data_IF_389749583936
#
_entry.id   IF_389749583936
#
_cell.length_a   1.000
_cell.length_b   1.000
_cell.length_c   1.000
_cell.angle_alpha   90.00
_cell.angle_beta   90.00
_cell.angle_gamma   90.00
#
_symmetry.space_group_name_H-M   'P 1'
#
loop_
_entity.id
_entity.type
_entity.pdbx_description
1 polymer ?
#
# COMPACT_ATOMS: atom_id res chain seq x y z
N UNK A 1 22.20 -8.13 11.53
CA UNK A 1 20.76 -7.40 10.60
C UNK A 1 21.50 -8.46 9.23
N UNK A 2 20.76 -8.58 8.45
CA UNK A 2 21.42 -8.86 6.66
C UNK A 2 21.68 -7.67 5.93
N UNK A 3 20.42 -7.01 6.51
CA UNK A 3 20.23 -5.52 5.08
C UNK A 3 19.89 -4.62 6.01
N UNK A 4 21.04 -4.08 6.79
CA UNK A 4 20.30 -2.62 7.50
C UNK A 4 19.87 -1.04 6.67
N UNK A 5 19.78 -1.54 5.84
CA UNK A 5 19.44 -0.79 4.59
C UNK A 5 18.14 -0.60 3.93
N UNK A 6 17.77 -1.94 3.90
CA UNK A 6 16.48 -1.85 2.96
C UNK A 6 15.53 -2.69 4.15
N UNK A 7 14.45 -2.33 3.83
CA UNK A 7 13.40 -2.50 4.42
C UNK A 7 11.93 -2.31 3.62
N UNK A 8 11.01 -3.64 3.68
CA UNK A 8 10.19 -3.67 3.04
C UNK A 8 8.81 -3.68 3.81
N UNK A 9 7.78 -3.33 3.09
CA UNK A 9 6.76 -3.15 3.51
C UNK A 9 5.43 -3.55 3.24
N UNK A 10 4.49 -4.56 3.33
CA UNK A 10 3.21 -4.51 2.32
C UNK A 10 2.16 -4.24 3.60
N UNK A 11 1.00 -4.33 2.72
CA UNK A 11 -0.55 -3.78 3.47
C UNK A 11 -1.48 -4.08 2.49
N UNK A 12 -2.02 -5.75 3.44
CA UNK A 12 -3.41 -6.02 2.89
C UNK A 12 -4.55 -6.06 3.44
N UNK A 13 -5.73 -5.14 3.07
CA UNK A 13 -6.96 -4.57 3.40
C UNK A 13 -7.98 -5.31 2.68
N UNK A 14 -9.03 -5.86 3.25
CA UNK A 14 -10.09 -6.85 3.08
C UNK A 14 -10.77 -6.07 3.54
N UNK A 15 -11.93 -4.89 3.01
CA UNK A 15 -13.40 -4.00 3.39
C UNK A 15 -14.40 -5.51 2.47
N UNK A 16 -15.13 -5.81 4.09
CA UNK A 16 -16.66 -6.21 3.59
C UNK A 16 -17.81 -5.40 4.04
N UNK A 17 -18.32 -4.46 2.84
CA UNK A 17 -19.46 -3.54 2.97
C UNK A 17 -20.53 -5.17 2.90
N UNK A 18 -21.16 -5.28 4.15
CA UNK A 18 -22.38 -5.44 4.36
C UNK A 18 -23.76 -5.38 4.41
N UNK A 19 -23.74 -4.25 4.20
CA UNK A 19 -24.95 -2.96 3.94
C UNK A 19 -26.25 -2.79 4.97
N UNK A 20 -25.32 -2.99 6.85
CA UNK A 20 -26.36 -2.73 7.80
C UNK A 20 -26.48 -1.39 7.99
N UNK A 21 -25.77 -0.45 7.10
CA UNK A 21 -26.63 0.94 7.85
C UNK A 21 -27.07 1.61 6.26
N UNK A 22 -26.62 1.47 5.24
CA UNK A 22 -26.88 2.06 3.83
C UNK A 22 -27.48 1.12 2.69
N UNK A 23 -28.33 1.96 2.61
CA UNK A 23 -29.48 1.04 1.59
C UNK A 23 -29.01 0.85 0.26
N UNK A 24 -28.31 -0.63 0.15
CA UNK A 24 -27.53 -0.66 -0.68
C UNK A 24 -28.68 -1.01 -2.10
N UNK A 25 -28.47 -0.69 -3.59
CA UNK A 25 -29.31 -0.91 -4.41
C UNK A 25 -29.66 -2.04 -4.94
N UNK A 26 -31.25 -2.81 -5.39
CA UNK A 26 -31.47 -4.10 -4.91
C UNK A 26 -31.48 -5.45 -5.66
N UNK A 27 -29.66 -5.43 -6.17
CA UNK A 27 -28.89 -6.17 -7.18
C UNK A 27 -27.71 -6.50 -6.63
N UNK A 28 -27.19 -5.79 -5.59
CA UNK A 28 -26.27 -6.85 -5.57
C UNK A 28 -25.53 -6.87 -4.06
N UNK A 29 -25.74 -7.52 -3.21
CA UNK A 29 -25.77 -7.98 -1.84
C UNK A 29 -24.39 -8.13 -1.25
N UNK A 30 -23.38 -7.49 -2.41
CA UNK A 30 -22.16 -7.98 -1.45
C UNK A 30 -20.87 -6.65 -2.39
N UNK A 31 -20.11 -6.19 -1.65
CA UNK A 31 -19.61 -5.30 -2.35
C UNK A 31 -17.73 -5.70 -1.27
N UNK A 32 -17.16 -6.14 -2.49
CA UNK A 32 -15.73 -6.92 -1.84
C UNK A 32 -14.69 -5.72 -2.06
N UNK A 33 -14.20 -5.26 -1.62
CA UNK A 33 -13.16 -4.46 -1.98
C UNK A 33 -11.94 -4.89 -1.44
N UNK A 34 -10.91 -5.65 -2.05
CA UNK A 34 -9.24 -6.24 -2.05
C UNK A 34 -8.28 -4.81 -2.84
N UNK A 35 -7.86 -4.01 -1.26
CA UNK A 35 -6.78 -3.36 -1.64
C UNK A 35 -5.53 -4.12 -0.72
N UNK A 36 -4.39 -3.63 -1.70
CA UNK A 36 -3.25 -4.46 -1.46
C UNK A 36 -2.07 -3.31 -1.87
N UNK A 37 -1.48 -3.03 -0.97
CA UNK A 37 0.29 -2.06 -1.36
C UNK A 37 1.15 -2.92 -1.10
N UNK A 38 2.28 -3.26 -2.06
CA UNK A 38 3.83 -3.66 -1.76
C UNK A 38 4.57 -2.69 -1.94
N UNK A 39 5.57 -2.21 -0.79
CA UNK A 39 6.74 -1.24 -1.00
C UNK A 39 7.84 -1.44 -0.47
N UNK A 40 9.24 -0.73 -1.07
CA UNK A 40 10.56 -1.34 -0.20
C UNK A 40 11.55 0.28 -0.55
N UNK A 41 12.06 0.01 0.75
CA UNK A 41 12.91 1.25 0.94
C UNK A 41 14.25 1.15 0.95
N UNK A 42 15.14 1.64 0.03
CA UNK A 42 16.79 1.31 0.26
C UNK A 42 17.02 2.50 0.81
N UNK A 43 17.55 2.98 1.97
CA UNK A 43 18.88 3.46 2.21
C UNK A 43 19.95 3.28 1.72
N UNK A 44 20.45 4.21 0.37
CA UNK A 44 21.85 4.50 -0.18
C UNK A 44 22.75 4.94 0.60
N UNK A 45 22.75 6.39 1.27
CA UNK A 45 23.61 6.96 2.71
C UNK A 45 22.14 7.73 3.52
N UNK A 46 23.02 7.79 5.15
CA UNK A 46 22.34 8.54 5.68
C UNK A 46 21.09 9.39 5.60
N UNK A 47 21.49 9.80 4.05
CA UNK A 47 20.53 11.29 3.80
C UNK A 47 20.26 10.89 2.80
N UNK A 48 20.12 10.19 1.97
CA UNK A 48 19.85 9.45 1.04
C UNK A 48 18.58 8.10 0.87
N UNK A 49 17.24 8.09 0.57
CA UNK A 49 16.64 7.57 0.45
C UNK A 49 15.28 6.76 -1.02
N UNK A 50 15.94 5.77 -1.55
CA UNK A 50 15.07 5.11 -2.66
C UNK A 50 13.72 4.54 -2.11
N UNK A 51 12.48 5.00 -2.34
CA UNK A 51 11.23 4.12 -2.33
C UNK A 51 10.37 3.61 -3.31
N UNK A 52 10.17 2.35 -3.54
CA UNK A 52 9.36 1.86 -4.43
C UNK A 52 8.07 1.33 -3.76
N UNK A 53 7.18 1.72 -4.29
CA UNK A 53 5.86 0.96 -3.69
C UNK A 53 5.04 0.55 -5.10
N UNK A 54 4.10 0.35 -5.01
CA UNK A 54 2.98 -0.42 -6.25
C UNK A 54 1.60 -0.93 -5.25
N UNK A 55 0.54 0.09 -5.35
CA UNK A 55 -0.59 0.09 -4.53
C UNK A 55 -1.81 -0.62 -5.98
N UNK A 56 -2.55 -1.78 -5.58
CA UNK A 56 -3.40 -2.00 -6.47
C UNK A 56 -4.68 -1.20 -7.60
N UNK A 57 -4.92 -0.23 -6.49
CA UNK A 57 -5.91 1.04 -6.43
C UNK A 57 -5.22 2.22 -7.51
N UNK A 58 -3.99 2.67 -7.52
CA UNK A 58 -3.27 3.44 -7.87
C UNK A 58 -2.40 3.51 -8.82
N UNK A 59 -1.50 1.93 -8.76
CA UNK A 59 -0.52 1.62 -9.37
C UNK A 59 0.97 1.58 -8.68
N UNK A 60 2.25 1.59 -9.77
CA UNK A 60 3.48 2.02 -9.06
C UNK A 60 3.70 3.80 -9.37
N UNK A 61 4.38 3.68 -7.79
CA UNK A 61 4.87 5.15 -7.68
C UNK A 61 6.06 4.60 -6.71
N UNK A 62 7.23 5.51 -6.89
CA UNK A 62 8.81 5.58 -6.48
C UNK A 62 8.92 6.85 -6.07
N UNK A 63 9.52 7.18 -5.34
CA UNK A 63 9.98 8.46 -4.60
C UNK A 63 11.39 8.52 -3.98
N UNK A 64 12.44 9.55 -4.29
CA UNK A 64 13.72 9.94 -3.87
C UNK A 64 13.33 10.69 -2.93
N UNK A 65 13.90 10.64 -1.53
CA UNK A 65 13.62 11.29 -0.29
C UNK A 65 15.32 11.85 0.15
N UNK A 66 15.39 13.17 -0.29
CA UNK A 66 17.12 13.78 0.85
C UNK A 66 16.70 14.53 1.66
N UNK A 67 17.34 14.17 3.05
CA UNK A 67 17.35 14.42 3.85
C UNK A 67 18.51 15.23 4.35
N UNK A 68 18.57 16.40 4.91
CA UNK A 68 19.76 17.65 5.42
C UNK A 68 19.70 17.33 7.03
#
# INVERSE_FOLDING_TARGET
>A
MIFPKFSAFGYYEYQLDVGWVDKLPKSINFSKEIVWSAGVNYLLSKNFSLLGSYDNRFGGGGGLSIRF
#
